data_IF_856953969864
#
_entry.id   IF_856953969864
#
_cell.length_a   1.000
_cell.length_b   1.000
_cell.length_c   1.000
_cell.angle_alpha   90.00
_cell.angle_beta   90.00
_cell.angle_gamma   90.00
#
_symmetry.space_group_name_H-M   'P 1'
#
loop_
_entity.id
_entity.type
_entity.pdbx_description
1 polymer ?
#
# COMPACT_ATOMS: atom_id res chain seq x y z
N UNK A 1 -39.12 12.98 57.56
CA UNK A 1 -39.56 11.98 56.76
C UNK A 1 -40.76 12.96 55.95
N UNK A 2 -40.57 12.52 54.44
CA UNK A 2 -39.42 11.82 53.35
C UNK A 2 -38.70 12.79 52.40
N UNK A 3 -37.68 12.82 52.02
CA UNK A 3 -36.88 11.85 51.21
C UNK A 3 -37.63 11.97 49.66
N UNK A 4 -37.12 12.87 48.79
CA UNK A 4 -37.13 12.68 47.03
C UNK A 4 -35.63 13.13 47.01
N UNK A 5 -34.15 12.12 47.11
CA UNK A 5 -34.16 11.28 45.73
C UNK A 5 -33.29 11.98 44.69
N UNK A 6 -31.91 11.88 44.16
CA UNK A 6 -31.64 12.80 42.95
C UNK A 6 -32.47 11.83 41.48
N UNK A 7 -32.47 12.31 40.86
CA UNK A 7 -32.28 11.42 38.86
C UNK A 7 -31.77 12.24 38.36
N UNK A 8 -30.20 12.25 38.46
CA UNK A 8 -29.32 12.51 37.34
C UNK A 8 -29.66 11.50 36.68
N UNK A 9 -30.63 11.58 35.52
CA UNK A 9 -30.73 10.65 34.41
C UNK A 9 -29.51 10.67 33.04
N UNK A 10 -28.71 9.93 33.80
CA UNK A 10 -27.24 9.82 32.68
C UNK A 10 -27.71 8.36 32.11
N UNK A 11 -27.79 8.93 30.58
CA UNK A 11 -28.31 8.00 30.00
C UNK A 11 -27.14 6.83 29.63
N UNK A 12 -27.20 5.93 29.04
CA UNK A 12 -25.74 4.72 28.86
C UNK A 12 -24.98 5.15 27.63
N UNK A 13 -23.78 5.00 27.90
CA UNK A 13 -22.58 5.66 26.50
C UNK A 13 -22.80 4.70 25.62
N UNK A 14 -23.89 3.69 25.29
CA UNK A 14 -23.77 2.49 24.61
C UNK A 14 -24.95 3.08 23.52
N UNK A 15 -25.76 4.16 23.68
CA UNK A 15 -26.18 4.65 22.50
C UNK A 15 -25.81 5.53 21.53
N UNK A 16 -25.08 6.56 22.37
CA UNK A 16 -24.31 7.56 21.75
C UNK A 16 -23.16 7.20 20.53
N UNK A 17 -22.65 5.96 21.26
CA UNK A 17 -21.88 5.39 20.08
C UNK A 17 -22.70 4.67 18.53
N UNK A 18 -23.47 4.12 18.93
CA UNK A 18 -24.06 3.86 17.75
C UNK A 18 -24.39 4.87 16.64
N UNK A 19 -25.25 6.34 17.33
CA UNK A 19 -25.79 7.29 16.69
C UNK A 19 -24.19 8.05 15.64
N UNK A 20 -23.43 7.98 16.58
CA UNK A 20 -22.07 8.48 16.30
C UNK A 20 -21.53 7.88 15.07
N UNK A 21 -21.50 6.88 14.94
CA UNK A 21 -21.46 5.65 13.54
C UNK A 21 -21.94 6.16 12.12
N UNK A 22 -23.38 6.27 12.41
CA UNK A 22 -24.43 6.43 11.73
C UNK A 22 -23.69 7.38 10.79
N UNK A 23 -24.07 8.82 12.05
CA UNK A 23 -23.66 9.79 11.61
C UNK A 23 -22.44 10.16 10.58
N UNK A 24 -21.61 9.33 11.17
CA UNK A 24 -20.08 9.46 10.21
C UNK A 24 -20.24 8.72 8.62
N UNK A 25 -21.27 7.41 8.60
CA UNK A 25 -21.14 6.88 7.39
C UNK A 25 -22.23 7.59 6.69
N UNK A 26 -23.05 8.57 7.44
CA UNK A 26 -24.26 9.43 6.48
C UNK A 26 -23.41 10.96 6.28
N UNK A 27 -22.38 11.15 6.76
CA UNK A 27 -21.83 12.31 6.28
C UNK A 27 -20.71 12.02 5.65
N UNK A 28 -19.94 10.40 4.99
CA UNK A 28 -18.39 10.17 3.85
C UNK A 28 -19.60 10.15 3.01
N UNK A 29 -21.19 9.68 2.77
CA UNK A 29 -21.98 9.36 1.89
C UNK A 29 -22.62 10.77 1.16
N UNK A 30 -22.64 11.92 2.22
CA UNK A 30 -23.16 13.11 1.67
C UNK A 30 -21.96 13.33 1.25
N UNK A 31 -20.54 13.65 1.39
CA UNK A 31 -19.36 14.13 1.02
C UNK A 31 -19.04 13.59 -0.61
N UNK A 32 -19.08 12.31 -0.53
CA UNK A 32 -19.03 11.60 -1.74
C UNK A 32 -19.96 12.37 -2.88
N UNK A 33 -21.05 11.54 -2.78
CA UNK A 33 -21.78 12.57 -3.38
C UNK A 33 -21.91 14.10 -4.04
N UNK A 34 -21.66 14.82 -3.02
CA UNK A 34 -21.29 16.26 -3.57
C UNK A 34 -20.18 16.37 -4.31
N UNK A 35 -19.03 15.51 -3.88
CA UNK A 35 -17.93 15.50 -4.92
C UNK A 35 -18.24 14.79 -6.50
N UNK A 36 -18.92 13.95 -6.20
CA UNK A 36 -19.42 13.40 -7.65
C UNK A 36 -19.94 14.48 -8.35
N UNK A 37 -21.33 15.75 -7.75
CA UNK A 37 -21.73 16.17 -8.56
C UNK A 37 -21.25 17.49 -8.88
N UNK A 38 -20.02 17.88 -8.20
CA UNK A 38 -18.91 18.40 -8.74
C UNK A 38 -18.39 18.18 -9.91
N UNK A 39 -17.85 16.74 -10.14
CA UNK A 39 -17.54 15.99 -11.16
C UNK A 39 -18.24 16.24 -12.40
N UNK A 40 -19.10 15.83 -11.92
CA UNK A 40 -20.62 15.55 -13.50
C UNK A 40 -21.08 16.84 -13.57
N UNK A 41 -21.50 17.83 -13.10
CA UNK A 41 -21.68 18.95 -13.46
C UNK A 41 -20.88 19.58 -14.58
N UNK A 42 -20.96 19.88 -16.08
CA UNK A 42 -20.60 20.40 -16.47
C UNK A 42 -20.51 22.14 -16.67
N UNK A 43 -19.51 22.60 -16.23
CA UNK A 43 -19.58 24.40 -16.32
C UNK A 43 -20.41 24.92 -17.41
N UNK A 44 -21.65 24.61 -17.59
CA UNK A 44 -22.27 26.03 -18.65
C UNK A 44 -21.47 27.94 -18.21
N UNK A 45 -20.78 27.90 -18.79
CA UNK A 45 -20.06 29.67 -18.89
C UNK A 45 -21.31 29.85 -20.11
N UNK A 46 -21.79 30.85 -19.73
CA UNK A 46 -22.66 31.28 -20.79
C UNK A 46 -21.93 32.47 -21.63
N UNK A 47 -21.85 32.16 -22.88
CA UNK A 47 -21.47 33.42 -23.62
C UNK A 47 -21.88 33.49 -25.20
N UNK A 48 -21.86 34.78 -25.46
CA UNK A 48 -23.09 35.09 -26.28
C UNK A 48 -23.59 34.31 -27.59
N UNK A 49 -24.86 34.22 -28.03
CA UNK A 49 -24.90 33.87 -29.54
C UNK A 49 -24.66 34.55 -30.97
N UNK A 50 -23.42 33.30 -31.18
CA UNK A 50 -23.28 33.61 -32.90
C UNK A 50 -23.05 32.64 -33.43
N UNK A 51 -24.20 32.21 -34.71
CA UNK A 51 -23.68 31.10 -35.52
C UNK A 51 -23.07 29.80 -35.71
N UNK A 52 -23.83 29.35 -35.62
CA UNK A 52 -23.94 27.83 -35.77
C UNK A 52 -23.43 27.65 -37.43
N UNK A 53 -22.56 26.85 -38.08
CA UNK A 53 -22.25 26.07 -38.73
C UNK A 53 -20.89 25.69 -39.25
N UNK A 54 -19.77 25.38 -38.55
CA UNK A 54 -18.99 24.59 -38.97
C UNK A 54 -19.26 23.11 -38.49
N UNK A 55 -18.34 22.67 -39.49
CA UNK A 55 -18.55 20.70 -39.48
C UNK A 55 -17.66 20.06 -38.29
N UNK A 56 -18.52 20.08 -37.19
CA UNK A 56 -18.05 19.09 -36.64
C UNK A 56 -17.63 17.43 -36.92
N UNK A 57 -16.55 17.18 -37.93
CA UNK A 57 -16.27 15.83 -37.92
C UNK A 57 -16.13 14.86 -36.52
N UNK A 58 -16.74 14.11 -36.40
CA UNK A 58 -17.06 13.28 -34.94
C UNK A 58 -15.92 12.76 -35.25
N UNK A 59 -14.51 13.38 -34.51
CA UNK A 59 -13.89 12.66 -33.84
C UNK A 59 -14.13 11.59 -32.91
N UNK A 60 -15.05 10.08 -33.56
CA UNK A 60 -14.70 9.29 -32.20
C UNK A 60 -13.14 9.38 -32.05
N UNK A 61 -13.12 9.43 -30.87
CA UNK A 61 -12.18 9.12 -29.70
C UNK A 61 -12.48 7.79 -28.90
N UNK A 62 -12.59 7.15 -29.69
CA UNK A 62 -12.35 5.25 -28.89
C UNK A 62 -11.70 5.63 -28.03
N UNK A 63 -12.52 5.89 -26.81
CA UNK A 63 -12.41 5.76 -25.33
C UNK A 63 -11.46 4.15 -25.32
N UNK A 64 -10.19 4.30 -25.63
CA UNK A 64 -9.44 2.75 -25.29
C UNK A 64 -8.83 2.52 -24.20
N UNK A 65 -10.40 1.48 -23.60
CA UNK A 65 -10.41 1.11 -22.05
C UNK A 65 -9.39 0.27 -22.52
N UNK A 66 -8.55 0.23 -21.13
CA UNK A 66 -7.16 -0.38 -20.72
C UNK A 66 -7.64 -1.71 -20.92
N UNK A 67 -6.80 -2.26 -21.25
CA UNK A 67 -6.86 -4.01 -21.58
C UNK A 67 -7.10 -4.33 -20.23
N UNK A 68 -8.11 -5.31 -19.62
CA UNK A 68 -8.00 -5.47 -18.70
C UNK A 68 -7.23 -6.41 -17.84
N UNK A 69 -6.62 -7.50 -18.87
CA UNK A 69 -5.63 -8.67 -18.52
C UNK A 69 -4.31 -7.23 -18.34
N UNK A 70 -4.09 -6.61 -19.17
CA UNK A 70 -2.94 -6.08 -18.76
C UNK A 70 -3.16 -4.71 -17.41
N UNK A 71 -4.25 -4.51 -17.25
CA UNK A 71 -4.12 -3.91 -15.60
C UNK A 71 -3.77 -4.21 -14.86
N UNK A 72 -4.48 -5.85 -14.89
CA UNK A 72 -4.27 -7.12 -13.97
C UNK A 72 -2.81 -7.74 -13.88
N UNK A 73 -2.16 -7.27 -14.87
CA UNK A 73 -0.92 -7.77 -14.77
C UNK A 73 0.50 -6.64 -14.74
N UNK A 74 -0.26 -5.21 -14.35
CA UNK A 74 1.03 -3.98 -13.78
C UNK A 74 1.52 -3.94 -12.87
N UNK A 75 1.38 -4.69 -11.81
CA UNK A 75 2.43 -5.02 -10.27
C UNK A 75 3.51 -6.20 -10.93
N UNK A 76 3.67 -7.52 -11.79
CA UNK A 76 4.14 -8.03 -11.91
C UNK A 76 5.16 -7.15 -13.31
N UNK A 77 4.16 -6.49 -14.42
CA UNK A 77 5.30 -5.96 -15.21
C UNK A 77 6.64 -5.15 -14.80
N UNK A 78 5.36 -4.01 -13.78
CA UNK A 78 6.59 -3.06 -13.12
C UNK A 78 7.30 -3.96 -11.75
N UNK A 79 7.24 -4.87 -11.58
CA UNK A 79 8.57 -5.79 -10.66
C UNK A 79 9.50 -6.09 -11.65
N UNK A 80 9.18 -6.46 -13.21
CA UNK A 80 9.99 -6.91 -13.84
C UNK A 80 10.84 -5.86 -14.41
N UNK A 81 9.89 -4.89 -14.65
CA UNK A 81 10.76 -3.30 -14.80
C UNK A 81 12.01 -2.95 -14.42
N UNK A 82 11.89 -3.16 -12.75
CA UNK A 82 12.24 -2.58 -11.57
C UNK A 82 13.73 -3.27 -11.62
N UNK A 83 13.35 -5.03 -11.68
CA UNK A 83 14.68 -5.82 -11.37
C UNK A 83 15.54 -5.81 -12.72
N UNK A 84 15.08 -5.29 -14.07
CA UNK A 84 15.97 -4.95 -15.25
C UNK A 84 16.96 -4.31 -15.63
N UNK A 85 16.58 -2.94 -14.38
CA UNK A 85 17.24 -1.44 -14.27
C UNK A 85 18.40 -1.83 -13.00
N UNK A 86 18.30 -3.08 -12.57
CA UNK A 86 18.91 -3.00 -10.79
C UNK A 86 19.15 -4.20 -11.11
N UNK A 87 20.80 -4.90 -11.67
CA UNK A 87 21.76 -5.85 -11.57
C UNK A 87 22.14 -6.42 -10.84
N UNK A 88 22.70 -5.51 -9.72
CA UNK A 88 22.61 -5.83 -7.98
C UNK A 88 21.52 -6.75 -7.24
N UNK A 89 20.65 -5.85 -8.09
CA UNK A 89 19.70 -6.83 -7.04
C UNK A 89 19.27 -8.26 -7.75
N UNK A 90 19.20 -7.77 -9.01
CA UNK A 90 19.23 -9.19 -9.50
C UNK A 90 19.74 -10.66 -8.95
N UNK A 91 21.40 -10.54 -9.34
CA UNK A 91 22.48 -11.07 -8.36
C UNK A 91 21.77 -11.60 -7.30
N UNK A 92 21.56 -10.78 -6.41
CA UNK A 92 21.44 -10.87 -4.83
C UNK A 92 20.34 -11.49 -4.30
N UNK A 93 19.45 -11.50 -4.99
CA UNK A 93 17.68 -11.85 -4.74
C UNK A 93 17.01 -13.10 -5.61
N UNK A 94 17.52 -12.69 -7.33
CA UNK A 94 17.16 -13.97 -8.50
C UNK A 94 17.92 -15.19 -8.34
N UNK A 95 19.33 -14.52 -7.43
CA UNK A 95 20.48 -15.44 -8.22
C UNK A 95 21.37 -15.87 -9.63
N UNK A 96 21.11 -14.81 -10.20
CA UNK A 96 21.37 -14.84 -11.46
C UNK A 96 20.73 -13.48 -12.34
N UNK A 97 21.04 -13.24 -13.77
CA UNK A 97 20.95 -11.92 -14.12
C UNK A 97 19.01 -12.47 -14.20
N UNK A 98 18.74 -11.82 -14.90
CA UNK A 98 16.77 -11.93 -15.70
C UNK A 98 16.96 -12.33 -16.92
N UNK A 99 16.43 -13.40 -17.59
CA UNK A 99 16.36 -13.78 -18.88
C UNK A 99 16.30 -13.39 -19.99
N UNK A 100 16.79 -13.28 -21.39
CA UNK A 100 16.91 -12.68 -22.37
C UNK A 100 15.46 -12.50 -22.86
N UNK A 101 14.42 -13.51 -22.39
CA UNK A 101 12.85 -13.93 -23.36
C UNK A 101 12.11 -13.30 -21.94
N UNK A 102 11.19 -12.24 -22.33
CA UNK A 102 10.13 -11.70 -21.58
C UNK A 102 9.29 -13.09 -20.85
N UNK A 103 8.86 -13.41 -21.46
CA UNK A 103 7.94 -14.48 -20.72
C UNK A 103 8.86 -15.40 -19.74
N UNK A 104 10.07 -15.81 -20.31
CA UNK A 104 10.66 -16.50 -18.99
C UNK A 104 11.22 -15.55 -18.08
N UNK A 105 11.48 -13.94 -18.26
CA UNK A 105 11.81 -12.85 -16.95
C UNK A 105 10.54 -13.33 -16.31
N UNK A 106 9.34 -13.09 -16.56
CA UNK A 106 7.97 -12.98 -16.33
C UNK A 106 7.84 -14.48 -15.27
N UNK A 107 8.21 -15.51 -15.77
CA UNK A 107 8.24 -16.89 -14.46
C UNK A 107 9.13 -17.10 -13.79
N UNK A 108 10.14 -16.51 -14.06
CA UNK A 108 11.16 -16.51 -13.00
C UNK A 108 11.31 -15.34 -11.92
N UNK A 109 10.14 -14.00 -11.91
CA UNK A 109 9.97 -13.46 -11.01
C UNK A 109 8.65 -13.74 -9.95
N UNK A 110 7.65 -14.57 -11.00
CA UNK A 110 6.64 -15.57 -9.83
C UNK A 110 7.17 -16.43 -8.90
N UNK A 111 7.69 -17.47 -9.99
CA UNK A 111 8.76 -18.41 -9.08
C UNK A 111 9.48 -18.02 -7.99
N UNK A 112 10.05 -16.93 -8.31
CA UNK A 112 11.27 -16.79 -7.24
C UNK A 112 10.33 -16.08 -5.85
N UNK A 113 9.55 -14.89 -6.80
CA UNK A 113 8.64 -14.08 -5.56
C UNK A 113 7.15 -15.23 -4.63
N UNK A 114 7.35 -16.12 -5.07
CA UNK A 114 6.15 -16.92 -4.73
C UNK A 114 6.82 -17.59 -3.48
N UNK A 115 8.00 -17.96 -3.42
CA UNK A 115 8.85 -18.53 -2.01
C UNK A 115 8.92 -17.73 -0.91
N UNK A 116 8.95 -18.06 0.15
CA UNK A 116 8.87 -17.71 1.63
C UNK A 116 10.75 -17.10 2.09
N UNK A 117 11.63 -18.19 1.60
CA UNK A 117 12.58 -18.23 1.91
C UNK A 117 13.27 -16.77 0.76
N UNK A 118 12.85 -16.91 0.02
CA UNK A 118 13.10 -16.05 -1.09
C UNK A 118 12.39 -14.49 -0.96
N UNK A 119 11.35 -14.69 0.10
CA UNK A 119 10.69 -12.73 0.12
C UNK A 119 12.14 -12.49 1.74
N UNK A 120 12.60 -13.35 2.34
CA UNK A 120 13.47 -13.42 3.32
C UNK A 120 14.18 -12.91 3.17
N UNK A 121 15.12 -13.23 1.74
CA UNK A 121 15.91 -13.28 1.18
C UNK A 121 15.88 -11.50 0.70
N UNK A 122 14.95 -11.40 -0.11
CA UNK A 122 14.95 -9.99 -0.60
C UNK A 122 14.80 -8.44 0.66
N UNK A 123 13.92 -9.42 1.66
CA UNK A 123 14.17 -8.50 2.91
C UNK A 123 15.50 -7.74 3.15
N UNK A 124 16.16 -9.07 3.22
CA UNK A 124 18.10 -8.54 3.83
C UNK A 124 18.60 -7.73 3.42
N UNK A 125 18.20 -8.41 1.35
CA UNK A 125 18.71 -6.92 0.37
C UNK A 125 18.22 -5.51 0.70
N UNK A 126 17.16 -5.76 0.75
CA UNK A 126 16.56 -4.18 0.81
C UNK A 126 16.77 -3.44 2.16
N UNK A 127 17.34 -4.09 3.13
CA UNK A 127 17.78 -3.85 4.64
C UNK A 127 18.82 -3.31 4.54
N UNK A 128 19.91 -3.79 3.83
CA UNK A 128 20.82 -3.33 3.09
C UNK A 128 20.99 -1.76 2.45
N UNK A 129 19.86 -1.74 2.00
CA UNK A 129 19.85 -0.71 0.87
C UNK A 129 19.34 0.34 1.69
N UNK A 130 18.39 0.14 2.90
CA UNK A 130 17.63 1.06 3.39
C UNK A 130 18.34 1.47 4.58
N UNK A 131 19.45 1.14 5.31
CA UNK A 131 20.74 1.52 5.82
C UNK A 131 21.48 2.12 5.19
N UNK A 132 22.15 2.24 4.27
CA UNK A 132 23.12 2.91 2.98
C UNK A 132 22.27 4.38 2.05
N UNK A 133 20.43 4.37 2.42
CA UNK A 133 19.88 5.44 2.13
C UNK A 133 19.58 5.43 0.16
N UNK A 134 19.71 3.94 -0.13
CA UNK A 134 19.78 3.74 -1.58
C UNK A 134 18.25 3.18 -1.55
N UNK A 135 17.49 2.73 -0.80
CA UNK A 135 16.18 2.11 -1.14
C UNK A 135 15.39 2.85 -1.47
N UNK A 136 14.88 2.63 -2.94
CA UNK A 136 13.92 3.18 -3.68
C UNK A 136 12.27 3.00 -3.64
N UNK A 137 11.10 3.88 -3.63
CA UNK A 137 9.91 3.40 -3.81
C UNK A 137 9.91 1.86 -5.05
N UNK A 138 10.47 2.28 -5.73
CA UNK A 138 9.86 1.15 -6.72
C UNK A 138 10.65 -0.49 -6.26
N UNK A 139 11.65 -0.20 -5.83
CA UNK A 139 12.41 -1.70 -5.41
C UNK A 139 11.45 -1.76 -3.77
N UNK A 140 11.34 -0.82 -3.05
CA UNK A 140 9.84 -1.72 -1.86
C UNK A 140 9.20 -2.45 -2.58
N UNK A 141 8.38 -1.56 -3.45
CA UNK A 141 7.21 -2.38 -3.92
C UNK A 141 7.39 -3.54 -4.57
N UNK A 142 8.30 -3.84 -4.64
CA UNK A 142 9.12 -5.60 -4.94
C UNK A 142 8.70 -6.59 -3.93
N UNK A 143 8.60 -5.97 -2.49
CA UNK A 143 8.57 -6.95 -1.36
C UNK A 143 7.14 -6.65 -1.47
N UNK A 144 6.26 -5.97 -1.23
CA UNK A 144 5.06 -5.59 -1.64
C UNK A 144 4.48 -7.10 -2.28
N UNK A 145 4.74 -6.57 -3.75
CA UNK A 145 4.40 -7.24 -4.69
C UNK A 145 4.82 -9.18 -4.27
N UNK A 146 5.49 -9.61 -3.60
CA UNK A 146 6.10 -10.52 -3.70
C UNK A 146 4.82 -11.28 -2.48
N UNK A 147 4.68 -10.79 -1.47
CA UNK A 147 4.24 -10.82 -0.74
C UNK A 147 2.91 -11.35 -0.86
N UNK A 148 2.02 -9.90 -1.44
CA UNK A 148 1.11 -10.24 -2.09
C UNK A 148 1.28 -11.24 -3.23
N UNK A 149 1.54 -11.57 -3.67
CA UNK A 149 2.08 -12.88 -4.81
C UNK A 149 1.91 -14.34 -3.96
N UNK A 150 2.89 -14.24 -2.71
CA UNK A 150 2.95 -15.58 -1.86
C UNK A 150 1.57 -16.27 -1.29
N UNK A 151 0.93 -15.28 -0.56
CA UNK A 151 -0.46 -15.19 -0.24
C UNK A 151 -1.50 -15.83 -0.88
N UNK A 152 -0.96 -15.89 -2.73
CA UNK A 152 -2.07 -16.35 -3.47
C UNK A 152 -2.23 -17.51 -2.95
N UNK A 153 -0.82 -18.53 -2.63
CA UNK A 153 -1.03 -19.77 -2.11
C UNK A 153 -2.37 -20.19 -1.00
N UNK A 154 -2.31 -19.38 -0.53
CA UNK A 154 -2.95 -19.91 0.71
C UNK A 154 -4.45 -19.23 0.94
N UNK A 155 -5.60 -19.78 1.85
CA UNK A 155 -6.62 -19.06 1.89
C UNK A 155 -7.16 -18.45 3.49
N UNK A 156 -6.35 -19.27 4.16
CA UNK A 156 -6.85 -18.92 5.55
C UNK A 156 -5.73 -18.02 6.58
N UNK A 157 -4.14 -17.96 5.94
CA UNK A 157 -3.37 -17.88 6.40
C UNK A 157 -2.27 -17.21 5.66
N UNK A 158 -2.16 -15.43 5.65
CA UNK A 158 -1.33 -14.67 4.84
C UNK A 158 -0.07 -14.22 6.12
N UNK A 159 0.75 -14.01 4.95
CA UNK A 159 1.91 -13.25 5.34
C UNK A 159 1.67 -11.54 5.67
N UNK A 160 2.45 -11.13 6.68
CA UNK A 160 2.36 -9.82 6.61
C UNK A 160 2.73 -8.71 6.77
N UNK A 161 3.25 -7.42 6.55
CA UNK A 161 4.00 -6.41 6.94
C UNK A 161 3.81 -5.81 7.93
N UNK A 162 4.72 -5.74 9.39
CA UNK A 162 4.24 -5.08 10.39
C UNK A 162 5.23 -3.83 10.08
N UNK A 163 4.76 -2.79 10.87
CA UNK A 163 4.29 -1.47 10.16
C UNK A 163 4.66 -0.96 11.83
N UNK A 164 5.73 0.31 11.86
CA UNK A 164 6.06 0.63 13.18
C UNK A 164 6.18 2.59 13.06
N UNK A 165 5.21 2.71 14.49
CA UNK A 165 5.01 4.17 13.77
C UNK A 165 5.67 5.24 14.03
N UNK A 166 6.32 6.21 13.70
CA UNK A 166 7.50 7.60 14.27
C UNK A 166 6.68 7.95 15.49
N UNK A 167 7.94 8.43 16.41
CA UNK A 167 7.44 8.96 17.53
C UNK A 167 7.33 7.86 18.75
N UNK A 168 7.22 6.22 18.68
CA UNK A 168 6.71 5.06 19.45
C UNK A 168 8.63 5.47 20.16
N UNK A 169 8.37 4.07 21.04
CA UNK A 169 9.90 4.11 22.25
C UNK A 169 10.27 2.96 21.17
N UNK A 170 11.83 2.97 21.27
CA UNK A 170 12.41 1.70 20.51
C UNK A 170 12.99 0.75 21.51
N UNK A 171 12.46 -0.68 21.37
CA UNK A 171 12.43 -2.17 21.76
C UNK A 171 13.38 -2.68 20.90
N UNK A 172 14.78 -2.91 21.58
CA UNK A 172 15.98 -3.80 20.86
C UNK A 172 15.19 -5.24 20.40
N UNK A 173 14.48 -5.77 21.19
CA UNK A 173 13.48 -7.46 21.38
C UNK A 173 12.50 -7.18 20.39
N UNK A 174 12.05 -6.00 19.91
CA UNK A 174 11.07 -5.63 19.02
C UNK A 174 11.45 -5.24 17.25
N UNK A 175 12.22 -4.11 17.67
CA UNK A 175 13.03 -3.55 16.36
C UNK A 175 14.28 -3.43 16.08
N UNK A 176 14.77 -3.19 15.14
CA UNK A 176 16.19 -3.23 14.26
C UNK A 176 16.23 -1.95 14.04
N UNK A 177 17.33 -1.21 15.48
CA UNK A 177 17.40 0.61 15.16
C UNK A 177 18.87 0.70 14.37
N UNK A 178 18.66 1.80 13.60
CA UNK A 178 19.96 2.51 13.09
C UNK A 178 20.02 3.85 13.36
N UNK A 179 21.13 4.70 13.61
CA UNK A 179 21.35 5.50 14.35
C UNK A 179 21.50 5.68 16.34
N UNK A 180 21.22 6.51 16.87
CA UNK A 180 21.57 6.71 18.26
C UNK A 180 20.04 7.54 18.59
N UNK A 181 19.51 7.01 19.75
CA UNK A 181 18.27 7.47 20.02
C UNK A 181 17.75 6.37 21.20
N UNK A 182 16.31 6.63 21.90
CA UNK A 182 15.33 6.28 22.35
C UNK A 182 14.18 5.93 22.06
N UNK A 183 13.63 6.60 20.92
CA UNK A 183 12.64 6.94 19.96
C UNK A 183 12.70 6.95 18.12
N UNK A 184 12.00 6.30 18.33
CA UNK A 184 11.87 5.88 16.54
C UNK A 184 11.19 7.21 15.82
N UNK A 185 12.50 7.78 14.97
CA UNK A 185 12.17 8.78 13.79
C UNK A 185 11.16 8.49 12.92
N UNK A 186 11.74 7.46 12.13
CA UNK A 186 10.76 6.43 10.99
C UNK A 186 10.99 5.76 10.79
N UNK A 187 10.09 4.86 10.37
CA UNK A 187 10.41 3.41 9.70
C UNK A 187 11.25 3.68 8.49
N UNK A 188 11.89 2.86 8.18
CA UNK A 188 13.04 2.08 6.81
C UNK A 188 12.63 1.54 6.08
N UNK A 189 12.14 -0.26 6.52
CA UNK A 189 11.77 -1.27 6.24
C UNK A 189 10.80 -1.92 7.13
N UNK A 190 9.44 -2.48 6.53
CA UNK A 190 8.74 -2.90 8.01
C UNK A 190 9.15 -4.25 8.11
N UNK A 191 8.84 -5.04 8.99
CA UNK A 191 9.07 -6.22 9.79
C UNK A 191 8.02 -7.58 8.46
N UNK A 192 8.97 -8.77 8.93
CA UNK A 192 8.04 -10.27 8.10
C UNK A 192 7.23 -10.50 9.16
N UNK A 193 6.30 -10.77 9.04
CA UNK A 193 5.22 -11.80 9.39
C UNK A 193 5.31 -13.02 8.72
N UNK A 194 5.51 -14.38 8.82
CA UNK A 194 4.98 -15.30 7.86
C UNK A 194 3.69 -16.12 8.23
N UNK A 195 2.82 -16.76 7.00
CA UNK A 195 1.54 -17.33 7.34
C UNK A 195 1.56 -18.21 8.79
N UNK A 196 2.32 -18.41 9.35
CA UNK A 196 2.09 -19.28 11.13
C UNK A 196 2.08 -17.80 11.92
N UNK A 197 2.26 -17.02 11.45
CA UNK A 197 2.27 -15.38 12.69
C UNK A 197 3.30 -15.43 13.25
N UNK A 198 4.67 -16.13 13.01
CA UNK A 198 5.75 -15.74 13.32
C UNK A 198 6.90 -14.44 12.58
N UNK A 199 7.27 -13.86 13.86
CA UNK A 199 7.71 -12.32 12.85
C UNK A 199 9.62 -13.57 12.51
N UNK A 200 9.59 -13.46 11.51
CA UNK A 200 10.66 -13.75 10.70
C UNK A 200 11.86 -12.33 10.85
N UNK A 201 11.23 -11.39 10.60
CA UNK A 201 12.12 -9.96 10.29
C UNK A 201 11.86 -8.81 11.50
N UNK A 202 12.54 -8.33 11.86
CA UNK A 202 11.79 -7.25 12.64
C UNK A 202 12.50 -5.83 11.94
N UNK A 203 11.04 -4.77 12.28
CA UNK A 203 11.15 -3.52 11.72
C UNK A 203 12.03 -2.91 11.69
N UNK A 204 12.92 -2.61 10.46
CA UNK A 204 14.29 -1.40 10.80
C UNK A 204 13.55 -0.21 10.66
N UNK A 205 14.27 0.60 11.80
CA UNK A 205 13.74 1.76 11.77
C UNK A 205 15.09 2.90 11.98
N UNK A 206 14.75 4.24 11.89
CA UNK A 206 15.89 5.11 12.34
C UNK A 206 15.55 5.71 13.31
N UNK A 207 16.52 5.55 14.38
CA UNK A 207 16.63 6.37 15.88
C UNK A 207 16.14 7.93 15.82
N UNK A 208 15.58 8.84 16.51
CA UNK A 208 15.56 9.95 16.54
C UNK A 208 17.11 10.47 17.54
N UNK A 209 17.88 11.19 17.02
CA UNK A 209 19.28 11.75 17.77
C UNK A 209 19.18 11.86 19.07
#
# INVERSE_FOLDING_TARGET
>A
MPEHENEHHSLPASEQAGDLRDWIAQEVDRQLTLAWQKLVTPHAHAMPKENVREVIKEVTVEVVRPDPLRAALTPLLSAVATLRDDRPLQEAWLRGPLSDDEAEQIQQVLAIASHWDRIERLWDVLAVRAKEGSLTPDVFALLTFAISLHNRLWVDRFALLENVEAGCAYNFEMHNGTGTGERIARQLLPGLINNAGKRCRKPLVLLQP
#
